data_IF_491179067730
#
_entry.id   IF_491179067730
#
_cell.length_a   1.000
_cell.length_b   1.000
_cell.length_c   1.000
_cell.angle_alpha   90.00
_cell.angle_beta   90.00
_cell.angle_gamma   90.00
#
_symmetry.space_group_name_H-M   'P 1'
#
loop_
_entity.id
_entity.type
_entity.pdbx_description
1 polymer ?
#
# COMPACT_ATOMS: atom_id res chain seq x y z
N UNK A 1 4.66 -16.04 21.17
CA UNK A 1 5.75 -16.65 20.19
C UNK A 1 5.11 -16.12 19.17
N UNK A 2 5.72 -15.86 18.24
CA UNK A 2 4.94 -15.10 16.75
C UNK A 2 4.32 -16.85 16.07
N UNK A 3 3.27 -16.51 14.90
CA UNK A 3 3.19 -17.54 15.01
C UNK A 3 3.44 -17.34 13.02
N UNK A 4 3.83 -16.52 12.67
CA UNK A 4 4.31 -16.51 11.19
C UNK A 4 5.80 -17.00 11.13
N UNK A 5 5.51 -17.56 9.92
CA UNK A 5 6.98 -18.06 8.94
C UNK A 5 7.79 -17.02 8.85
N UNK A 6 8.49 -16.91 9.56
CA UNK A 6 9.42 -15.05 9.01
C UNK A 6 10.34 -15.62 8.18
N UNK A 7 10.75 -14.69 7.18
CA UNK A 7 11.88 -14.81 5.86
C UNK A 7 13.65 -15.66 6.54
N UNK A 8 13.77 -15.11 7.77
CA UNK A 8 14.67 -15.46 8.57
C UNK A 8 14.18 -16.14 9.59
N UNK A 9 14.25 -17.86 10.07
CA UNK A 9 13.86 -18.38 10.70
C UNK A 9 14.74 -18.30 12.01
N UNK A 10 13.90 -17.96 13.17
CA UNK A 10 14.60 -17.52 14.10
C UNK A 10 14.76 -16.50 14.50
N UNK A 11 14.61 -15.32 13.91
CA UNK A 11 15.28 -14.21 13.99
C UNK A 11 13.35 -13.53 14.31
N UNK A 12 13.91 -12.53 15.51
CA UNK A 12 12.20 -11.74 15.96
C UNK A 12 12.63 -10.37 15.13
N UNK A 13 11.61 -9.59 14.75
CA UNK A 13 11.11 -8.64 14.42
C UNK A 13 10.35 -7.47 15.04
N UNK A 14 11.03 -5.88 14.71
CA UNK A 14 9.72 -5.01 15.78
C UNK A 14 8.57 -5.57 14.75
N UNK A 15 7.53 -5.04 15.34
CA UNK A 15 6.18 -5.29 14.92
C UNK A 15 5.31 -4.04 14.58
N UNK A 16 5.93 -3.68 12.86
CA UNK A 16 4.86 -1.85 12.69
C UNK A 16 3.64 -1.90 13.19
N UNK A 17 3.17 -1.17 13.58
CA UNK A 17 1.90 -0.81 14.19
C UNK A 17 0.95 0.84 13.42
N UNK A 18 1.97 1.28 12.91
CA UNK A 18 1.23 2.46 11.59
C UNK A 18 2.02 2.71 11.26
N UNK A 19 1.64 3.61 9.95
CA UNK A 19 2.89 4.75 9.24
C UNK A 19 2.29 5.62 9.18
N UNK A 20 2.69 6.70 8.83
CA UNK A 20 2.63 8.40 8.46
C UNK A 20 3.80 9.16 8.06
N UNK A 21 3.26 9.57 6.67
CA UNK A 21 4.37 10.29 5.68
C UNK A 21 5.41 9.32 5.60
N UNK A 22 6.81 9.67 5.75
CA UNK A 22 7.88 8.91 5.91
C UNK A 22 8.20 8.17 7.05
N UNK A 23 7.41 7.67 7.99
CA UNK A 23 7.86 7.17 9.52
C UNK A 23 6.87 6.21 9.64
N UNK A 24 7.22 5.21 10.02
CA UNK A 24 7.00 3.85 10.97
C UNK A 24 6.60 3.73 12.41
N UNK A 25 6.28 3.66 13.19
CA UNK A 25 5.70 2.91 14.09
C UNK A 25 6.02 2.12 14.67
N UNK A 26 6.80 0.86 15.54
CA UNK A 26 6.58 -0.19 15.79
C UNK A 26 5.12 -0.45 17.39
N UNK A 27 4.70 -1.59 17.85
CA UNK A 27 4.09 -1.80 19.22
C UNK A 27 4.51 -1.16 20.18
N UNK A 28 6.36 -0.90 20.00
CA UNK A 28 6.85 -0.68 21.63
C UNK A 28 7.02 0.85 21.21
N UNK A 29 6.69 1.30 20.23
CA UNK A 29 6.42 2.77 20.42
C UNK A 29 7.44 3.80 19.37
N UNK A 30 8.49 2.88 19.13
CA UNK A 30 9.46 3.57 18.62
C UNK A 30 9.03 4.06 17.09
N UNK A 31 9.71 4.90 16.97
CA UNK A 31 9.59 5.82 15.17
C UNK A 31 10.81 5.05 14.51
N UNK A 32 10.83 5.06 13.26
CA UNK A 32 11.60 4.49 12.15
C UNK A 32 11.32 5.12 10.89
N UNK A 33 12.49 6.06 10.64
CA UNK A 33 12.23 6.99 9.18
C UNK A 33 12.36 6.01 8.08
N UNK A 34 11.07 5.74 6.94
CA UNK A 34 11.57 5.21 6.19
C UNK A 34 12.52 6.23 4.57
N UNK A 35 13.50 6.10 4.46
CA UNK A 35 14.38 6.90 3.61
C UNK A 35 13.97 5.91 2.38
N UNK A 36 13.32 5.05 2.21
CA UNK A 36 13.39 4.17 1.02
C UNK A 36 12.22 3.88 0.57
N UNK A 37 10.80 4.52 1.06
CA UNK A 37 9.60 3.45 0.78
C UNK A 37 9.66 2.33 0.55
N UNK A 38 9.98 1.70 1.79
CA UNK A 38 10.18 0.20 1.63
C UNK A 38 11.24 -0.45 0.78
N UNK A 39 10.20 -1.30 0.08
CA UNK A 39 11.16 -1.57 -1.45
C UNK A 39 10.34 -0.66 -2.23
N UNK A 40 11.04 0.59 -2.14
CA UNK A 40 9.94 1.80 -2.88
C UNK A 40 8.95 1.49 -3.75
N UNK A 41 8.09 0.87 -2.98
CA UNK A 41 6.82 1.18 -2.53
C UNK A 41 5.87 2.23 -2.17
N UNK A 42 6.30 2.15 -0.66
CA UNK A 42 5.55 3.95 -0.33
C UNK A 42 6.20 5.21 -1.06
N UNK A 43 6.07 5.11 -2.39
CA UNK A 43 6.52 6.45 -2.55
C UNK A 43 6.04 7.92 -2.52
N UNK A 44 5.13 8.11 -2.17
CA UNK A 44 4.40 9.01 -1.51
C UNK A 44 3.85 9.16 -0.09
N UNK A 45 4.79 8.45 0.50
CA UNK A 45 4.77 8.04 2.25
C UNK A 45 3.14 7.27 2.77
N UNK A 46 3.38 6.62 3.90
CA UNK A 46 2.67 5.62 4.49
C UNK A 46 1.34 6.82 4.56
N UNK A 47 0.18 6.17 4.72
CA UNK A 47 -1.59 6.83 5.35
C UNK A 47 -1.51 8.19 4.21
N UNK A 48 -1.18 7.76 3.02
CA UNK A 48 -1.62 9.43 1.87
C UNK A 48 -3.10 9.56 2.43
N UNK A 49 -4.07 10.79 2.85
CA UNK A 49 -5.28 10.94 2.57
C UNK A 49 -6.19 10.54 1.46
N UNK A 50 -5.57 11.23 0.56
CA UNK A 50 -6.18 11.17 -0.60
C UNK A 50 -6.57 9.14 -1.05
N UNK A 51 -5.08 8.55 -1.18
CA UNK A 51 -5.14 7.46 -1.14
C UNK A 51 -6.02 6.24 -0.21
N UNK A 52 -6.38 7.34 0.82
CA UNK A 52 -7.16 6.33 1.73
C UNK A 52 -8.48 6.73 1.69
N UNK A 53 -8.79 7.54 0.95
CA UNK A 53 -10.29 8.14 0.41
C UNK A 53 -10.64 7.35 -0.31
N UNK A 54 -9.61 7.00 -1.57
CA UNK A 54 -9.87 6.98 -2.64
C UNK A 54 -10.00 5.27 -2.34
N UNK A 55 -9.45 4.15 -1.44
CA UNK A 55 -9.40 2.87 -1.14
C UNK A 55 -10.90 2.70 -0.36
N UNK A 56 -11.50 3.48 0.59
CA UNK A 56 -12.35 3.53 1.01
C UNK A 56 -13.89 3.63 0.44
N UNK A 57 -13.88 4.72 -0.86
CA UNK A 57 -15.38 4.81 -2.03
C UNK A 57 -15.09 3.36 -2.48
N UNK A 58 -13.88 2.86 -3.15
CA UNK A 58 -13.63 2.24 -4.05
C UNK A 58 -14.36 0.48 -3.43
N UNK A 59 -13.84 0.13 -1.44
CA UNK A 59 -13.91 -0.64 -1.18
C UNK A 59 -15.85 -0.68 -1.03
N UNK A 60 -16.22 0.62 -0.46
CA UNK A 60 -17.92 0.45 0.00
C UNK A 60 -18.35 -0.05 -1.67
N UNK A 61 -18.25 0.42 -2.59
CA UNK A 61 -18.55 0.47 -4.34
C UNK A 61 -18.53 -0.83 -4.74
N UNK A 62 -17.16 -1.75 -4.71
CA UNK A 62 -17.11 -2.95 -5.36
C UNK A 62 -15.42 -3.34 -4.72
N UNK A 63 -15.57 -4.64 -4.22
CA UNK A 63 -14.56 -4.74 -3.54
C UNK A 63 -13.60 -6.09 -4.52
N UNK A 64 -14.13 -6.67 -5.59
CA UNK A 64 -13.52 -7.51 -6.48
C UNK A 64 -14.70 -7.52 -7.38
N UNK A 65 -13.77 -7.85 -8.82
CA UNK A 65 -14.13 -7.99 -9.99
C UNK A 65 -13.67 -9.26 -10.35
N UNK A 66 -13.76 -10.62 -10.73
CA UNK A 66 -13.08 -11.24 -12.00
C UNK A 66 -12.69 -10.24 -13.44
N UNK A 67 -11.33 -10.55 -13.57
CA UNK A 67 -10.84 -9.73 -14.69
C UNK A 67 -11.05 -10.47 -16.15
N UNK A 68 -11.41 -11.96 -15.68
CA UNK A 68 -11.66 -12.78 -17.47
C UNK A 68 -13.50 -12.35 -17.66
N UNK A 69 -14.47 -11.72 -16.57
CA UNK A 69 -15.65 -11.32 -17.11
C UNK A 69 -16.27 -10.43 -17.06
N UNK A 70 -15.20 -9.20 -16.12
CA UNK A 70 -15.60 -7.76 -15.74
C UNK A 70 -14.49 -6.76 -15.86
N UNK A 71 -14.16 -5.68 -16.58
CA UNK A 71 -13.36 -4.49 -16.09
C UNK A 71 -14.19 -3.85 -14.59
N UNK A 72 -13.01 -2.67 -14.44
CA UNK A 72 -13.84 -1.81 -13.53
C UNK A 72 -13.54 -0.28 -14.06
N UNK A 73 -14.60 0.89 -13.75
CA UNK A 73 -14.08 1.88 -14.05
C UNK A 73 -12.75 2.60 -13.23
N UNK A 74 -12.07 2.70 -11.95
CA UNK A 74 -10.78 2.47 -11.88
C UNK A 74 -9.46 1.73 -12.54
N UNK A 75 -10.26 0.86 -12.89
CA UNK A 75 -8.91 -0.24 -13.90
C UNK A 75 -9.26 1.16 -15.59
N UNK A 76 -10.43 1.12 -16.19
CA UNK A 76 -10.28 1.78 -17.80
C UNK A 76 -9.69 3.55 -17.25
N UNK A 77 -10.03 4.11 -16.06
CA UNK A 77 -9.88 5.43 -15.87
C UNK A 77 -8.14 5.58 -15.83
N UNK A 78 -7.44 4.59 -14.82
CA UNK A 78 -5.73 4.54 -14.74
C UNK A 78 -5.78 4.28 -16.11
N UNK A 79 -5.95 3.12 -16.73
CA UNK A 79 -5.44 2.95 -18.25
C UNK A 79 -5.50 4.33 -19.24
N UNK A 80 -6.31 5.01 -19.28
CA UNK A 80 -6.42 6.23 -19.96
C UNK A 80 -5.47 7.43 -19.17
N UNK A 81 -5.13 7.27 -18.01
CA UNK A 81 -4.03 8.24 -16.98
C UNK A 81 -3.05 8.09 -17.75
N UNK A 82 -2.45 7.08 -17.64
CA UNK A 82 -1.36 6.15 -18.11
C UNK A 82 -1.01 6.45 -19.21
N UNK A 83 -1.71 6.16 -20.47
CA UNK A 83 -1.44 6.27 -21.77
C UNK A 83 -1.56 7.90 -22.22
N UNK A 84 -2.00 8.67 -21.59
CA UNK A 84 -2.36 10.10 -21.88
C UNK A 84 -0.30 10.88 -21.95
N UNK A 85 -0.07 10.71 -20.97
CA UNK A 85 1.28 11.42 -21.16
C UNK A 85 2.45 10.28 -22.09
N UNK A 86 2.29 8.94 -22.14
CA UNK A 86 2.92 8.50 -22.75
C UNK A 86 4.07 8.85 -24.19
N UNK A 87 4.75 8.59 -24.24
CA UNK A 87 5.71 9.03 -25.39
C UNK A 87 5.39 8.21 -26.04
N UNK A 88 5.59 8.31 -28.23
CA UNK A 88 5.29 7.61 -29.14
C UNK A 88 6.45 6.23 -28.83
#
# INVERSE_FOLDING_TARGET
MSHVLHRVLGKTYPVAASGTGALLRDRDGREHIDASGGAAVSCIGHGHPDVLAAMHAQIDKLAYAHTSFFTSDAAEELADHLIAPAPA
#
